data_IF_248997460459
#
_entry.id   IF_248997460459
#
_cell.length_a   1.000
_cell.length_b   1.000
_cell.length_c   1.000
_cell.angle_alpha   90.00
_cell.angle_beta   90.00
_cell.angle_gamma   90.00
#
_symmetry.space_group_name_H-M   'P 1'
#
loop_
_entity.id
_entity.type
_entity.pdbx_description
1 polymer ?
#
# COMPACT_ATOMS: atom_id res chain seq x y z
N UNK A 1 42.60 -56.38 6.59
CA UNK A 1 42.22 -55.74 5.02
C UNK A 1 40.89 -55.03 5.50
N UNK A 2 39.88 -55.98 6.11
CA UNK A 2 38.81 -55.28 6.70
C UNK A 2 38.00 -53.88 7.14
N UNK A 3 39.12 -53.89 8.20
CA UNK A 3 38.85 -52.77 9.42
C UNK A 3 38.96 -51.25 8.40
N UNK A 4 39.85 -51.45 7.40
CA UNK A 4 40.39 -50.06 6.61
C UNK A 4 39.31 -49.63 5.96
N UNK A 5 38.45 -50.72 5.05
CA UNK A 5 37.67 -49.96 3.89
C UNK A 5 36.05 -50.24 4.59
N UNK A 6 36.00 -50.47 6.14
CA UNK A 6 34.60 -50.16 7.00
C UNK A 6 35.32 -48.85 7.07
N UNK A 7 36.30 -48.24 7.98
CA UNK A 7 36.41 -47.08 8.46
C UNK A 7 36.79 -45.84 7.11
N UNK A 8 36.74 -46.13 6.07
CA UNK A 8 36.61 -45.29 4.64
C UNK A 8 35.21 -44.84 4.06
N UNK A 9 34.12 -45.95 4.61
CA UNK A 9 32.93 -45.88 4.06
C UNK A 9 32.37 -45.05 5.27
N UNK A 10 32.37 -44.97 6.22
CA UNK A 10 31.83 -43.95 6.95
C UNK A 10 32.33 -42.94 6.94
N UNK A 11 33.71 -42.46 6.84
CA UNK A 11 33.87 -40.85 6.80
C UNK A 11 33.30 -40.36 5.73
N UNK A 12 32.77 -41.03 4.32
CA UNK A 12 32.54 -40.86 3.18
C UNK A 12 31.10 -40.79 3.19
N UNK A 13 30.56 -41.52 4.07
CA UNK A 13 29.08 -40.94 3.94
C UNK A 13 29.00 -39.85 5.43
N UNK A 14 29.47 -40.01 6.10
CA UNK A 14 29.54 -38.51 6.84
C UNK A 14 29.89 -37.00 6.50
N UNK A 15 30.92 -37.47 5.37
CA UNK A 15 30.95 -36.38 4.73
C UNK A 15 29.82 -36.06 3.63
N UNK A 16 29.29 -37.01 3.17
CA UNK A 16 28.03 -36.80 2.25
C UNK A 16 26.85 -36.29 3.09
N UNK A 17 26.80 -36.84 3.74
CA UNK A 17 25.95 -36.54 5.01
C UNK A 17 26.09 -34.65 5.72
N UNK A 18 27.11 -34.24 5.46
CA UNK A 18 27.38 -32.96 6.30
C UNK A 18 27.35 -31.99 4.64
N UNK A 19 27.53 -32.71 3.46
CA UNK A 19 27.34 -31.83 2.69
C UNK A 19 25.86 -31.80 1.73
N UNK A 20 24.96 -32.45 1.85
CA UNK A 20 23.60 -32.50 2.09
C UNK A 20 22.93 -31.62 3.32
N UNK A 21 23.48 -31.44 4.13
CA UNK A 21 22.65 -30.38 5.44
C UNK A 21 22.72 -29.39 4.76
N UNK A 22 24.58 -29.29 4.70
CA UNK A 22 24.85 -27.84 4.22
C UNK A 22 23.64 -27.02 3.04
N UNK A 23 23.99 -28.47 1.94
CA UNK A 23 23.44 -27.90 0.85
C UNK A 23 21.45 -27.19 0.73
N UNK A 24 20.87 -28.19 2.02
CA UNK A 24 19.16 -28.34 2.21
C UNK A 24 19.47 -26.98 3.17
N UNK A 25 20.36 -26.01 3.79
CA UNK A 25 20.18 -25.14 4.82
C UNK A 25 20.44 -24.00 3.64
N UNK A 26 21.39 -23.85 2.40
CA UNK A 26 21.52 -23.22 1.89
C UNK A 26 20.35 -22.95 0.84
N UNK A 27 19.45 -24.00 0.16
CA UNK A 27 18.04 -23.92 -0.33
C UNK A 27 17.44 -23.22 0.67
N UNK A 28 16.91 -23.59 1.87
CA UNK A 28 15.91 -22.64 2.95
C UNK A 28 16.04 -21.64 3.39
N UNK A 29 17.67 -20.96 3.25
CA UNK A 29 17.90 -19.97 3.49
C UNK A 29 17.47 -18.72 2.27
N UNK A 30 17.67 -19.35 1.11
CA UNK A 30 17.19 -18.40 -0.52
C UNK A 30 15.98 -18.19 -0.56
N UNK A 31 14.79 -19.23 0.04
CA UNK A 31 13.59 -19.60 -0.14
C UNK A 31 13.05 -18.61 0.89
N UNK A 32 13.81 -18.23 2.08
CA UNK A 32 13.43 -17.50 3.29
C UNK A 32 13.72 -15.40 2.72
N UNK A 33 14.79 -15.61 2.60
CA UNK A 33 15.39 -14.20 1.54
C UNK A 33 13.85 -13.97 0.60
N UNK A 34 13.87 -14.78 -0.55
CA UNK A 34 12.77 -14.68 -1.38
C UNK A 34 11.21 -13.92 -0.94
N UNK A 35 11.04 -14.82 0.59
CA UNK A 35 10.01 -14.59 1.28
C UNK A 35 9.83 -13.76 1.80
N UNK A 36 11.17 -12.92 2.73
CA UNK A 36 11.00 -11.66 3.10
C UNK A 36 11.24 -10.30 2.03
N UNK A 37 11.47 -10.67 0.66
CA UNK A 37 11.63 -9.96 -0.55
C UNK A 37 10.18 -9.54 -0.56
N UNK A 38 9.25 -10.61 -1.01
CA UNK A 38 8.04 -10.72 -1.06
C UNK A 38 6.95 -9.91 0.52
N UNK A 39 7.13 -10.47 1.05
CA UNK A 39 6.80 -10.09 2.53
C UNK A 39 6.65 -8.02 2.48
N UNK A 40 8.04 -7.57 2.52
CA UNK A 40 8.24 -6.36 2.03
C UNK A 40 7.33 -5.82 1.05
N UNK A 41 7.08 -6.18 -0.23
CA UNK A 41 6.79 -6.08 -1.46
C UNK A 41 5.11 -6.36 -1.31
N UNK A 42 4.53 -6.72 -0.35
CA UNK A 42 3.06 -6.96 0.59
C UNK A 42 2.51 -6.31 1.28
N UNK A 43 3.72 -5.10 1.87
CA UNK A 43 2.82 -4.08 3.41
C UNK A 43 2.51 -2.59 2.27
N UNK A 44 1.81 -2.58 1.13
CA UNK A 44 1.66 -1.77 0.79
C UNK A 44 0.43 -1.49 1.12
N UNK A 45 0.55 -0.72 2.45
CA UNK A 45 -1.08 -0.62 3.73
C UNK A 45 -1.49 1.03 3.27
N UNK A 46 -2.84 0.53 3.05
CA UNK A 46 -3.67 2.06 2.63
C UNK A 46 -4.14 2.29 4.37
N UNK A 47 -3.74 3.18 4.95
CA UNK A 47 -4.26 3.40 6.35
C UNK A 47 -5.48 4.03 6.04
N UNK A 48 -6.43 3.38 6.84
CA UNK A 48 -7.77 3.45 7.40
C UNK A 48 -7.82 4.59 8.84
N UNK A 49 -8.45 5.46 8.81
CA UNK A 49 -8.86 6.53 9.50
C UNK A 49 -10.33 6.88 9.97
N UNK A 50 -10.87 7.71 10.97
CA UNK A 50 -12.24 8.85 10.73
C UNK A 50 -11.82 10.29 10.29
N UNK A 51 -12.41 10.94 9.96
CA UNK A 51 -11.89 12.25 9.70
C UNK A 51 -13.17 12.81 9.69
N UNK A 52 -13.25 13.93 10.31
CA UNK A 52 -14.27 15.13 10.18
C UNK A 52 -14.28 16.01 8.87
N UNK A 53 -15.31 16.70 8.90
CA UNK A 53 -15.32 18.06 7.28
C UNK A 53 -14.19 18.56 7.54
N UNK A 54 -13.79 18.79 8.55
CA UNK A 54 -12.74 19.91 9.05
C UNK A 54 -11.21 18.96 8.68
N UNK A 55 -11.14 17.86 8.83
CA UNK A 55 -9.99 17.65 8.18
C UNK A 55 -9.55 17.49 6.75
N UNK A 56 -10.86 17.13 6.17
CA UNK A 56 -10.97 17.39 4.62
C UNK A 56 -10.60 18.88 4.02
N UNK A 57 -11.12 19.70 5.60
CA UNK A 57 -10.49 21.62 5.07
C UNK A 57 -9.59 21.84 5.26
N UNK A 58 -9.47 21.31 6.08
CA UNK A 58 -8.03 21.99 7.29
C UNK A 58 -6.79 21.67 7.34
N UNK A 59 -6.70 20.01 7.48
CA UNK A 59 -5.90 19.13 7.82
C UNK A 59 -4.14 19.36 7.28
N UNK A 60 -3.28 19.46 7.98
CA UNK A 60 -1.67 19.83 7.20
C UNK A 60 -1.28 18.17 6.57
N UNK A 61 -2.27 17.37 6.84
CA UNK A 61 -1.69 16.22 6.77
C UNK A 61 -3.00 15.64 5.84
N UNK A 62 -2.87 16.30 4.76
CA UNK A 62 -3.52 15.93 3.36
C UNK A 62 -3.32 15.37 2.06
N UNK A 63 -1.80 15.37 2.14
CA UNK A 63 -1.15 15.26 0.75
C UNK A 63 -1.37 13.26 0.69
N UNK A 64 -1.60 13.32 -0.60
CA UNK A 64 -2.30 11.80 -0.92
C UNK A 64 -3.62 11.67 -0.36
N UNK A 65 -4.13 12.01 0.86
CA UNK A 65 -5.17 11.64 1.05
C UNK A 65 -6.83 11.82 0.48
N UNK A 66 -7.33 10.67 0.46
CA UNK A 66 -8.75 10.55 0.35
C UNK A 66 -9.93 10.30 1.15
N UNK A 67 -10.55 11.38 1.05
CA UNK A 67 -11.68 11.67 1.71
C UNK A 67 -13.06 10.54 1.37
N UNK A 68 -13.75 10.21 2.27
CA UNK A 68 -15.19 9.39 1.45
C UNK A 68 -15.74 9.38 2.39
N UNK A 69 -17.22 10.14 2.75
CA UNK A 69 -18.46 9.98 3.15
C UNK A 69 -18.68 9.02 3.77
N UNK A 70 -18.97 8.82 5.36
CA UNK A 70 -19.42 7.80 5.55
C UNK A 70 -20.92 8.08 6.72
N UNK A 71 -22.09 8.80 6.58
CA UNK A 71 -22.78 9.26 6.69
C UNK A 71 -22.56 10.61 7.97
N UNK A 72 -22.26 10.69 9.05
CA UNK A 72 -21.98 11.05 9.92
C UNK A 72 -19.88 11.59 9.86
N UNK A 73 -19.45 11.60 8.84
CA UNK A 73 -18.23 12.36 8.50
C UNK A 73 -17.29 12.16 7.59
N UNK A 74 -16.09 11.38 8.01
CA UNK A 74 -15.53 10.64 6.57
C UNK A 74 -14.58 9.68 6.80
N UNK A 75 -14.39 8.73 6.25
CA UNK A 75 -13.03 7.46 5.98
C UNK A 75 -12.07 8.47 5.57
N UNK A 76 -10.63 8.68 5.99
CA UNK A 76 -9.33 9.02 5.41
C UNK A 76 -9.20 7.67 4.98
N UNK A 77 -8.69 7.59 3.89
CA UNK A 77 -7.96 6.24 3.18
C UNK A 77 -6.57 7.19 2.90
N UNK A 78 -5.01 6.76 3.31
CA UNK A 78 -3.77 7.15 3.23
C UNK A 78 -2.98 6.30 2.77
N UNK A 79 -1.95 6.43 1.81
CA UNK A 79 -0.96 4.90 1.28
C UNK A 79 0.22 5.26 2.25
N UNK A 80 0.61 4.53 2.95
CA UNK A 80 1.78 4.10 4.03
C UNK A 80 3.26 4.62 3.10
N UNK A 81 3.07 3.97 1.99
CA UNK A 81 3.85 4.85 0.94
C UNK A 81 4.63 5.95 0.86
N UNK A 82 5.30 6.88 0.57
CA UNK A 82 5.29 7.79 0.21
C UNK A 82 5.75 7.88 -1.67
N UNK A 83 6.24 6.98 -2.00
CA UNK A 83 6.07 6.33 -3.71
C UNK A 83 4.89 6.33 -4.61
N UNK A 84 5.17 7.10 -5.23
CA UNK A 84 4.06 7.20 -6.42
C UNK A 84 3.31 5.87 -7.37
N UNK A 85 4.40 4.94 -7.32
CA UNK A 85 3.92 3.42 -7.55
C UNK A 85 2.97 3.05 -7.21
N UNK A 86 3.27 2.47 -5.49
CA UNK A 86 3.21 2.16 -4.54
C UNK A 86 1.29 2.52 -4.21
N UNK A 87 1.68 3.79 -3.88
CA UNK A 87 0.16 4.96 -4.03
C UNK A 87 -0.92 4.54 -4.77
N UNK A 88 -0.48 4.14 -5.96
CA UNK A 88 -1.37 4.03 -7.28
C UNK A 88 -1.69 2.65 -6.87
N UNK A 89 -0.47 1.50 -6.74
CA UNK A 89 -1.11 0.32 -6.38
C UNK A 89 -1.85 0.03 -5.04
N UNK A 90 -2.02 1.21 -4.27
CA UNK A 90 -2.78 1.26 -2.85
C UNK A 90 -4.07 1.16 -3.36
N UNK A 91 -4.00 2.43 -4.17
CA UNK A 91 -5.16 2.77 -4.52
C UNK A 91 -6.36 1.55 -5.34
N UNK A 92 -5.32 1.09 -6.39
CA UNK A 92 -6.11 -0.29 -7.14
C UNK A 92 -6.73 -1.39 -5.67
N UNK A 93 -6.08 -1.41 -4.93
CA UNK A 93 -6.25 -2.95 -3.90
C UNK A 93 -7.74 -2.26 -3.45
N UNK A 94 -7.93 -0.92 -3.01
CA UNK A 94 -9.27 -0.60 -2.58
C UNK A 94 -10.43 -0.37 -3.68
N UNK A 95 -10.12 -0.17 -4.55
CA UNK A 95 -10.91 0.07 -5.90
C UNK A 95 -12.53 -0.09 -5.70
N UNK A 96 -12.66 -1.96 -5.54
CA UNK A 96 -13.69 -2.00 -5.17
C UNK A 96 -14.86 -1.89 -4.08
N UNK A 97 -14.15 -0.99 -2.92
CA UNK A 97 -14.77 -0.35 -1.84
C UNK A 97 -15.21 0.92 -2.21
N UNK A 98 -14.16 1.33 -3.16
CA UNK A 98 -14.74 3.32 -2.86
C UNK A 98 -15.04 3.52 -4.52
N UNK A 99 -15.53 2.28 -4.95
CA UNK A 99 -16.20 2.44 -6.33
C UNK A 99 -17.50 3.21 -6.28
N UNK A 100 -18.03 4.11 -7.09
CA UNK A 100 -19.47 4.52 -6.91
C UNK A 100 -19.61 5.47 -5.70
N UNK A 101 -18.59 5.72 -4.90
CA UNK A 101 -18.27 6.73 -4.20
C UNK A 101 -17.76 8.31 -4.13
N UNK A 102 -18.21 9.21 -3.67
CA UNK A 102 -17.48 10.10 -3.67
C UNK A 102 -16.47 9.92 -3.37
N UNK A 103 -15.30 10.70 -3.80
CA UNK A 103 -14.13 11.03 -3.17
C UNK A 103 -13.34 12.10 -3.04
N UNK A 104 -13.25 12.66 -2.14
CA UNK A 104 -12.56 14.23 -1.94
C UNK A 104 -11.14 13.99 -1.80
N UNK A 105 -10.83 15.15 -2.55
CA UNK A 105 -9.19 15.01 -2.50
C UNK A 105 -8.69 16.50 -2.67
N UNK A 106 -7.70 16.80 -1.81
CA UNK A 106 -7.12 17.96 -1.32
C UNK A 106 -6.17 18.29 -2.64
N UNK A 107 -5.20 17.22 -2.28
CA UNK A 107 -3.54 17.47 -3.08
C UNK A 107 -4.09 17.15 -5.08
N UNK A 108 -3.70 18.02 -5.73
CA UNK A 108 -3.62 17.74 -7.24
C UNK A 108 -2.82 16.55 -7.55
N UNK A 109 -2.14 16.55 -7.32
CA UNK A 109 -1.19 15.40 -7.76
C UNK A 109 -2.23 13.67 -7.22
N UNK A 110 -2.69 13.72 -6.62
CA UNK A 110 -3.92 12.86 -5.94
C UNK A 110 -4.88 12.49 -6.58
N UNK A 111 -5.36 13.88 -7.12
CA UNK A 111 -6.36 13.89 -8.23
C UNK A 111 -6.18 13.70 -9.24
N UNK A 112 -5.03 14.20 -10.01
CA UNK A 112 -4.90 13.62 -10.87
C UNK A 112 -4.54 11.95 -11.01
N UNK A 113 -3.60 11.48 -9.92
CA UNK A 113 -3.73 9.64 -10.14
C UNK A 113 -5.22 9.29 -10.53
N UNK A 114 -5.98 9.25 -9.46
CA UNK A 114 -7.22 8.83 -9.56
C UNK A 114 -8.08 9.17 -10.94
N UNK A 115 -8.05 10.22 -11.44
CA UNK A 115 -8.38 10.63 -12.94
C UNK A 115 -7.45 9.27 -14.06
N UNK A 116 -6.25 9.03 -13.87
CA UNK A 116 -5.48 8.25 -14.52
C UNK A 116 -6.01 6.95 -14.61
N UNK A 117 -6.56 6.63 -13.12
CA UNK A 117 -7.09 5.59 -13.06
C UNK A 117 -9.08 5.08 -13.79
N UNK A 118 -8.79 5.86 -14.06
CA UNK A 118 -10.71 6.35 -14.90
C UNK A 118 -11.29 7.14 -14.17
N UNK A 119 -10.96 7.75 -12.70
CA UNK A 119 -12.30 8.78 -11.66
C UNK A 119 -12.72 9.55 -12.81
N UNK A 120 -14.02 9.90 -12.85
CA UNK A 120 -14.53 10.83 -13.35
C UNK A 120 -14.71 12.31 -12.16
N UNK A 121 -14.26 13.30 -12.82
CA UNK A 121 -13.99 14.79 -12.45
C UNK A 121 -15.77 15.52 -11.97
N UNK A 122 -15.94 15.27 -10.94
CA UNK A 122 -17.80 15.81 -10.28
C UNK A 122 -17.32 16.79 -9.36
N UNK A 123 -16.13 17.57 -9.23
CA UNK A 123 -16.41 18.77 -8.46
C UNK A 123 -17.31 19.51 -8.79
N UNK A 124 -18.09 19.54 -7.71
CA UNK A 124 -19.35 21.26 -7.38
C UNK A 124 -18.85 22.04 -6.77
N UNK A 125 -18.39 23.40 -7.13
CA UNK A 125 -18.64 24.43 -6.38
C UNK A 125 -19.62 24.74 -5.07
N UNK A 126 -20.92 24.14 -5.23
CA UNK A 126 -21.77 24.36 -4.32
C UNK A 126 -22.06 23.56 -3.36
N UNK A 127 -20.83 22.33 -3.34
CA UNK A 127 -20.67 21.42 -2.24
C UNK A 127 -19.87 22.57 -1.21
N UNK A 128 -20.18 22.16 0.40
CA UNK A 128 -20.01 23.64 1.45
C UNK A 128 -18.31 22.74 1.74
N UNK A 129 -17.90 21.34 1.63
CA UNK A 129 -16.60 21.25 2.04
C UNK A 129 -16.02 22.06 0.70
N UNK A 130 -16.15 21.99 -0.81
CA UNK A 130 -15.76 22.94 -1.42
C UNK A 130 -15.16 24.46 -1.62
N UNK A 131 -16.77 24.86 -1.61
CA UNK A 131 -17.02 26.46 -1.11
C UNK A 131 -16.45 26.83 0.38
N UNK A 132 -16.07 25.96 1.03
CA UNK A 132 -15.96 26.57 2.63
C UNK A 132 -14.06 26.50 2.16
N UNK A 133 -13.80 25.19 1.32
CA UNK A 133 -12.28 25.43 1.83
C UNK A 133 -11.87 26.94 0.67
N UNK A 134 -12.37 26.94 -0.78
CA UNK A 134 -12.06 28.18 -1.54
C UNK A 134 -12.14 29.15 -0.88
N UNK A 135 -13.31 29.80 0.15
CA UNK A 135 -13.88 30.75 0.72
C UNK A 135 -12.73 31.31 1.62
N UNK A 136 -12.90 30.15 2.43
CA UNK A 136 -12.04 30.53 4.11
C UNK A 136 -10.31 30.09 3.60
N UNK A 137 -9.89 29.58 2.57
CA UNK A 137 -8.67 29.03 2.88
C UNK A 137 -7.54 28.88 1.23
N UNK A 138 -8.64 29.26 0.10
CA UNK A 138 -7.96 29.76 -1.46
C UNK A 138 -7.65 28.74 -1.58
N UNK A 139 -7.40 27.74 -1.11
CA UNK A 139 -7.27 26.12 -2.03
C UNK A 139 -8.36 25.24 -2.60
N UNK A 140 -8.36 24.84 -3.65
CA UNK A 140 -9.40 23.94 -4.35
C UNK A 140 -9.13 22.36 -3.75
N UNK A 141 -10.56 22.06 -3.31
CA UNK A 141 -10.76 20.46 -2.77
C UNK A 141 -11.86 20.10 -4.35
N UNK A 142 -10.89 18.84 -4.61
CA UNK A 142 -11.37 18.10 -5.73
C UNK A 142 -12.36 17.39 -5.19
N UNK A 143 -13.55 16.80 -5.71
CA UNK A 143 -14.48 15.85 -5.76
C UNK A 143 -14.46 14.78 -7.00
N UNK A 144 -14.13 13.43 -6.90
CA UNK A 144 -14.22 12.71 -7.79
C UNK A 144 -14.73 11.02 -7.61
N UNK A 145 -15.81 10.16 -8.76
CA UNK A 145 -15.62 9.01 -8.89
C UNK A 145 -15.45 8.09 -9.77
N UNK A 146 -14.94 6.69 -9.59
CA UNK A 146 -14.82 5.95 -9.95
C UNK A 146 -16.15 5.11 -10.68
#
# INVERSE_FOLDING_TARGET
>A
MLIKNTLYIYLKLDLLNVYFKEKFIMKKFKFLAIFLFSAVIGLAGISKSSASSSDVIKSPDSKNAMYIPNGNGFTKYMSTSGLSQDILNDIKSILNNIKGQTIYVRDYSMYQRLKSLGASDITNSSDEIVKTAKAKYGYNIYMVRF
#
